data_IF_987068305955
#
_entry.id   IF_987068305955
#
_cell.length_a   1.000
_cell.length_b   1.000
_cell.length_c   1.000
_cell.angle_alpha   90.00
_cell.angle_beta   90.00
_cell.angle_gamma   90.00
#
_symmetry.space_group_name_H-M   'P 1'
#
loop_
_entity.id
_entity.type
_entity.pdbx_description
1 polymer ?
#
# COMPACT_ATOMS: atom_id res chain seq x y z
N UNK A 1 15.29 5.70 -17.88
CA UNK A 1 16.18 6.37 -16.77
C UNK A 1 16.40 5.40 -15.98
N UNK A 2 17.28 5.19 -15.31
CA UNK A 2 17.60 4.08 -13.85
C UNK A 2 16.62 4.48 -12.99
N UNK A 3 16.20 3.52 -12.31
CA UNK A 3 15.54 3.96 -10.89
C UNK A 3 16.14 4.38 -9.74
N UNK A 4 15.69 5.69 -9.45
CA UNK A 4 16.23 6.71 -8.01
C UNK A 4 15.75 5.32 -6.69
N UNK A 5 17.03 5.16 -6.01
CA UNK A 5 17.14 4.29 -5.07
C UNK A 5 17.27 5.18 -3.67
N UNK A 6 16.56 5.34 -2.73
CA UNK A 6 16.99 5.58 -0.85
C UNK A 6 17.01 4.15 -0.07
N UNK A 7 18.65 4.64 0.71
CA UNK A 7 18.56 3.63 1.56
C UNK A 7 18.23 4.09 3.05
N UNK A 8 17.00 3.69 3.98
CA UNK A 8 16.13 4.47 4.98
C UNK A 8 16.08 3.10 5.91
N UNK A 9 17.38 2.32 6.52
CA UNK A 9 17.53 1.47 7.13
C UNK A 9 16.53 0.69 8.17
N UNK A 10 15.46 0.30 6.91
CA UNK A 10 14.18 -0.29 7.70
C UNK A 10 13.50 -1.18 6.34
N UNK A 11 13.39 -2.49 7.30
CA UNK A 11 12.51 -3.23 5.52
C UNK A 11 11.15 -2.80 5.56
N UNK A 12 11.06 -2.75 4.14
CA UNK A 12 9.64 -2.40 3.38
C UNK A 12 8.61 -3.70 3.12
N UNK A 13 7.62 -3.86 3.70
CA UNK A 13 6.68 -4.91 3.29
C UNK A 13 5.43 -4.40 2.55
N UNK A 14 5.36 -2.86 2.48
CA UNK A 14 4.14 -2.28 1.73
C UNK A 14 4.76 -1.15 1.05
N UNK A 15 4.09 -1.02 -0.29
CA UNK A 15 4.26 0.48 -0.70
C UNK A 15 3.20 1.03 -1.79
N UNK A 16 2.74 2.02 -1.38
CA UNK A 16 1.68 2.70 -1.83
C UNK A 16 1.59 3.84 -2.75
N UNK A 17 1.51 4.63 -3.45
CA UNK A 17 1.22 5.70 -4.22
C UNK A 17 -0.05 6.48 -3.46
N UNK A 18 -0.06 8.00 -3.24
CA UNK A 18 -1.15 8.34 -2.77
C UNK A 18 -2.01 8.50 -4.18
N UNK A 19 -3.31 8.43 -4.33
CA UNK A 19 -3.92 8.43 -5.67
C UNK A 19 -4.01 10.80 -6.20
N UNK A 20 -4.00 10.38 -7.20
CA UNK A 20 -3.48 11.73 -7.92
C UNK A 20 -5.19 11.89 -8.78
N UNK A 21 -5.69 13.42 -8.33
CA UNK A 21 -6.84 13.28 -9.77
C UNK A 21 -6.45 13.17 -10.79
N UNK A 22 -7.14 12.57 -12.05
CA UNK A 22 -6.42 12.25 -13.29
C UNK A 22 -6.54 13.88 -14.34
N UNK A 23 -7.69 14.60 -13.44
CA UNK A 23 -7.99 16.07 -13.70
C UNK A 23 -6.63 16.64 -13.89
N UNK A 24 -5.71 16.57 -12.97
CA UNK A 24 -4.25 17.39 -12.38
C UNK A 24 -3.26 16.77 -13.48
N UNK A 25 -3.08 16.15 -14.19
CA UNK A 25 -2.00 15.49 -15.52
C UNK A 25 -0.35 16.07 -14.38
N UNK A 26 -0.76 15.63 -13.18
CA UNK A 26 0.54 15.74 -12.25
C UNK A 26 1.10 14.58 -12.38
N UNK A 27 2.58 14.13 -12.21
CA UNK A 27 2.91 12.77 -11.92
C UNK A 27 2.42 12.68 -10.25
N UNK A 28 2.45 11.47 -9.86
CA UNK A 28 2.97 10.92 -8.93
C UNK A 28 3.93 11.53 -8.04
N UNK A 29 4.01 12.17 -6.55
CA UNK A 29 5.04 12.83 -5.93
C UNK A 29 5.04 12.30 -4.30
N UNK A 30 4.14 11.99 -3.93
CA UNK A 30 3.99 11.01 -2.69
C UNK A 30 3.64 10.06 -2.71
N UNK A 31 4.40 8.66 -1.59
CA UNK A 31 3.91 7.96 -1.59
C UNK A 31 3.83 7.66 -0.09
N UNK A 32 3.23 6.21 0.22
CA UNK A 32 3.86 5.57 1.34
C UNK A 32 4.19 4.15 1.90
N UNK A 33 4.97 4.45 2.55
CA UNK A 33 5.50 2.54 2.59
C UNK A 33 4.85 2.27 3.93
N UNK A 34 4.41 0.73 4.51
CA UNK A 34 4.82 0.06 5.52
C UNK A 34 6.05 -0.55 5.52
N UNK A 35 6.83 -0.67 7.02
CA UNK A 35 7.53 -1.53 7.62
C UNK A 35 7.15 -2.70 8.33
N UNK A 36 8.10 -3.73 8.06
CA UNK A 36 8.44 -5.14 9.16
C UNK A 36 9.86 -5.21 9.79
N UNK A 37 9.78 -6.17 10.95
CA UNK A 37 10.71 -6.41 11.53
C UNK A 37 11.19 -7.75 11.91
N UNK A 38 12.11 -8.58 11.60
CA UNK A 38 12.14 -10.15 12.54
C UNK A 38 12.51 -9.93 13.99
N UNK A 39 13.15 -8.50 14.44
CA UNK A 39 13.36 -8.85 15.77
C UNK A 39 12.00 -8.99 16.70
N UNK A 40 11.84 -10.05 17.47
CA UNK A 40 11.21 -10.42 18.55
C UNK A 40 10.53 -8.50 19.63
N UNK A 41 9.10 -8.52 19.21
CA UNK A 41 8.51 -7.43 19.71
C UNK A 41 8.77 -6.44 18.77
N UNK A 42 9.66 -6.44 17.48
CA UNK A 42 8.75 -5.54 16.13
C UNK A 42 8.52 -3.84 16.88
N UNK A 43 9.57 -3.58 17.63
CA UNK A 43 9.08 -2.41 18.21
C UNK A 43 9.10 -0.70 17.45
N UNK A 44 10.00 -1.52 16.78
CA UNK A 44 10.56 0.28 15.56
C UNK A 44 9.75 0.39 14.01
N UNK A 45 8.41 -0.49 14.26
CA UNK A 45 7.76 -0.96 12.89
C UNK A 45 6.86 0.67 12.62
N UNK A 46 7.08 1.18 11.62
CA UNK A 46 6.60 2.83 10.72
C UNK A 46 5.76 2.18 9.91
N UNK A 47 4.57 3.44 9.77
CA UNK A 47 4.32 3.87 9.08
C UNK A 47 4.97 5.10 8.39
N UNK A 48 5.41 5.96 7.04
CA UNK A 48 5.85 6.50 6.84
C UNK A 48 5.69 7.21 5.28
N UNK A 49 5.43 8.43 5.19
CA UNK A 49 5.13 9.37 3.82
C UNK A 49 6.51 9.80 3.83
N UNK A 50 6.72 9.74 2.18
CA UNK A 50 7.63 10.15 1.59
C UNK A 50 7.07 10.88 0.12
N UNK A 51 7.92 12.07 -0.11
CA UNK A 51 8.06 12.68 -1.97
C UNK A 51 8.95 12.63 -2.36
N UNK A 52 8.47 12.26 -3.59
CA UNK A 52 9.66 12.56 -5.10
C UNK A 52 9.76 13.36 -5.86
N UNK A 53 10.92 14.09 -5.51
CA UNK A 53 10.01 15.32 -6.84
C UNK A 53 11.16 17.11 -6.37
N UNK A 54 10.70 17.63 -6.72
CA UNK A 54 11.35 19.42 -6.98
C UNK A 54 11.23 19.43 -5.88
N UNK A 55 12.01 19.74 -4.49
CA UNK A 55 11.28 20.90 -3.93
C UNK A 55 11.94 22.20 -3.26
N UNK A 56 12.62 22.54 -4.37
CA UNK A 56 13.71 23.68 -4.88
C UNK A 56 14.76 24.21 -4.10
N UNK A 57 15.28 23.03 -3.11
CA UNK A 57 16.65 22.87 -1.99
C UNK A 57 17.41 22.74 -3.39
N UNK A 58 17.90 24.12 -4.38
CA UNK A 58 19.18 23.54 -5.04
C UNK A 58 20.67 23.77 -3.51
N UNK A 59 21.50 22.17 -4.12
CA UNK A 59 22.35 21.70 -3.25
C UNK A 59 22.95 23.14 -3.81
N UNK A 60 24.24 23.50 -3.91
CA UNK A 60 25.29 24.48 -4.01
C UNK A 60 26.09 23.56 -5.23
N UNK A 61 26.04 22.86 -5.60
CA UNK A 61 26.47 22.35 -6.55
C UNK A 61 25.78 21.94 -7.82
N UNK A 62 24.51 22.43 -7.48
CA UNK A 62 23.28 22.41 -8.58
C UNK A 62 22.99 21.09 -9.16
N UNK A 63 23.25 19.84 -8.48
CA UNK A 63 22.62 18.42 -8.42
C UNK A 63 21.26 18.44 -7.98
N UNK A 64 20.10 18.48 -8.49
CA UNK A 64 18.94 18.28 -7.83
C UNK A 64 18.80 17.01 -6.93
N UNK A 65 18.11 17.00 -6.19
CA UNK A 65 18.46 15.40 -5.26
C UNK A 65 16.94 15.41 -5.84
N UNK A 66 16.66 14.01 -6.80
CA UNK A 66 15.31 13.16 -7.16
C UNK A 66 15.23 12.04 -6.18
N UNK A 67 16.29 11.89 -5.51
CA UNK A 67 15.72 11.03 -4.08
C UNK A 67 14.46 10.96 -3.40
N UNK A 68 14.03 10.24 -3.23
CA UNK A 68 12.84 10.24 -2.07
C UNK A 68 13.15 10.88 -0.52
N UNK A 69 11.99 11.45 -0.56
CA UNK A 69 12.36 12.36 0.79
C UNK A 69 11.28 11.43 2.00
N UNK A 70 11.87 11.90 3.03
CA UNK A 70 11.10 10.95 4.17
C UNK A 70 10.13 13.30 4.77
N UNK A 71 8.60 12.31 4.63
CA UNK A 71 7.71 14.11 5.03
C UNK A 71 7.55 13.63 6.93
N UNK A 72 7.33 12.16 6.97
CA UNK A 72 6.73 11.98 8.38
C UNK A 72 6.55 10.60 8.43
N UNK A 73 6.61 10.06 9.87
CA UNK A 73 6.14 9.05 10.24
C UNK A 73 5.37 8.64 11.61
N UNK A 74 4.86 7.52 11.96
CA UNK A 74 3.91 7.38 12.81
C UNK A 74 4.75 5.77 13.12
N UNK A 75 4.46 5.11 14.40
CA UNK A 75 4.80 4.24 14.96
C UNK A 75 4.16 3.03 14.64
N UNK A 76 3.73 2.08 14.55
CA UNK A 76 3.16 1.05 14.07
C UNK A 76 3.48 -0.29 14.64
N UNK A 77 2.25 -0.99 15.58
CA UNK A 77 2.64 -2.38 16.62
C UNK A 77 2.44 -3.48 15.67
N UNK A 78 3.47 -4.31 15.30
CA UNK A 78 3.49 -5.19 14.16
C UNK A 78 3.57 -5.11 13.12
N UNK A 79 3.55 -5.73 12.39
CA UNK A 79 4.21 -5.89 11.07
C UNK A 79 2.91 -5.24 9.90
N UNK A 80 3.36 -3.74 9.03
CA UNK A 80 2.22 -3.49 8.21
C UNK A 80 2.53 -4.70 7.03
N UNK A 81 1.07 -5.75 7.53
CA UNK A 81 0.58 -6.46 6.42
C UNK A 81 0.01 -5.99 4.99
N UNK A 82 -0.69 -4.63 5.19
CA UNK A 82 -1.47 -4.01 3.87
C UNK A 82 -1.62 -2.73 4.20
N UNK A 83 -1.47 -2.25 3.18
CA UNK A 83 -1.78 -0.48 3.36
C UNK A 83 -2.42 0.18 2.21
N UNK A 84 -2.92 0.80 2.75
CA UNK A 84 -4.05 1.64 1.10
C UNK A 84 -4.28 2.88 1.81
N UNK A 85 -4.21 3.94 0.86
CA UNK A 85 -5.06 5.36 0.93
C UNK A 85 -6.77 5.09 1.07
N UNK A 86 -7.37 5.41 2.01
CA UNK A 86 -8.50 5.83 2.00
C UNK A 86 -9.17 6.90 1.05
N UNK A 87 -8.75 7.79 1.58
CA UNK A 87 -8.47 9.10 0.11
C UNK A 87 -7.61 9.99 0.64
N UNK A 88 -7.53 11.53 0.07
CA UNK A 88 -6.30 12.31 -0.29
C UNK A 88 -5.36 12.44 1.80
N UNK A 89 -6.63 12.25 2.44
CA UNK A 89 -5.35 12.63 3.37
C UNK A 89 -5.34 11.51 4.86
N UNK A 90 -5.99 9.90 4.24
CA UNK A 90 -6.40 8.87 5.61
C UNK A 90 -5.34 7.87 4.72
N UNK A 91 -4.77 7.25 5.26
CA UNK A 91 -3.85 6.20 5.43
C UNK A 91 -4.41 4.92 6.22
N UNK A 92 -5.22 3.78 5.75
CA UNK A 92 -5.65 2.97 6.42
C UNK A 92 -4.26 1.53 6.58
N UNK A 93 -3.85 1.00 8.00
CA UNK A 93 -2.96 -0.22 7.62
C UNK A 93 -3.78 -1.39 8.47
N UNK A 94 -3.26 -2.49 7.67
CA UNK A 94 -3.47 -3.77 8.34
C UNK A 94 -1.87 -4.35 9.30
N UNK A 95 -2.15 -4.91 10.50
CA UNK A 95 -1.04 -5.19 11.34
C UNK A 95 -0.99 -6.75 11.31
N UNK A 96 0.16 -7.37 12.05
CA UNK A 96 0.57 -8.41 12.26
C UNK A 96 -0.66 -8.87 13.20
N UNK A 97 -0.53 -7.65 14.37
CA UNK A 97 -1.24 -8.00 15.99
C UNK A 97 -2.80 -7.88 15.35
N UNK A 98 -3.36 -7.97 14.34
CA UNK A 98 -4.75 -8.26 13.90
C UNK A 98 -5.29 -6.93 13.87
N UNK A 99 -4.69 -5.59 14.60
CA UNK A 99 -5.41 -4.40 14.44
C UNK A 99 -5.02 -4.33 12.93
N UNK A 100 -6.47 -3.01 12.82
CA UNK A 100 -6.35 -1.91 11.85
C UNK A 100 -6.32 -0.70 12.06
N UNK A 101 -5.96 0.17 11.56
CA UNK A 101 -5.19 1.63 11.89
C UNK A 101 -5.75 2.70 10.76
N UNK A 102 -6.24 3.84 10.98
CA UNK A 102 -6.38 4.66 10.33
C UNK A 102 -5.84 5.90 10.88
N UNK A 103 -4.43 6.55 9.92
CA UNK A 103 -3.44 7.56 10.41
C UNK A 103 -4.19 8.77 9.35
N UNK A 104 -3.90 9.91 9.63
CA UNK A 104 -4.48 11.15 8.93
C UNK A 104 -3.05 12.06 8.97
N UNK A 105 -2.88 12.27 7.47
CA UNK A 105 -1.85 12.63 7.61
C UNK A 105 -2.08 14.73 7.44
N UNK A 106 -1.17 15.30 8.12
CA UNK A 106 -1.73 16.66 8.21
C UNK A 106 -1.38 17.68 7.31
N UNK A 107 -2.26 18.30 7.07
CA UNK A 107 -2.44 19.33 5.98
C UNK A 107 -0.94 20.16 5.42
N UNK A 108 0.02 20.24 6.14
CA UNK A 108 1.27 20.56 6.09
C UNK A 108 2.18 19.27 5.82
N UNK A 109 1.94 17.99 5.81
CA UNK A 109 2.70 17.19 5.14
C UNK A 109 3.88 16.36 6.47
N UNK A 110 3.66 17.21 7.51
CA UNK A 110 4.55 16.97 8.56
C UNK A 110 4.30 16.22 9.70
N UNK A 111 3.64 15.47 9.84
CA UNK A 111 2.89 15.16 10.77
C UNK A 111 1.90 13.80 10.72
N UNK A 112 1.98 12.00 10.75
CA UNK A 112 1.20 11.35 10.17
C UNK A 112 0.51 10.96 12.01
N UNK A 113 -0.74 11.72 12.34
CA UNK A 113 -0.75 11.21 13.48
C UNK A 113 -2.30 9.72 13.11
N UNK A 114 -2.05 9.02 14.24
CA UNK A 114 -3.39 7.92 14.62
C UNK A 114 -4.28 8.73 15.23
N UNK A 115 -5.91 8.45 13.96
CA UNK A 115 -6.92 8.89 13.63
C UNK A 115 -7.56 7.64 14.41
N UNK A 116 -7.54 6.60 14.34
CA UNK A 116 -8.50 5.81 14.90
C UNK A 116 -7.70 4.19 14.92
N UNK A 117 -8.36 3.62 15.99
CA UNK A 117 -7.96 1.66 15.88
C UNK A 117 -8.66 0.73 16.53
N UNK A 118 -8.59 -0.03 15.21
CA UNK A 118 -9.57 -1.30 15.83
C UNK A 118 -8.39 -2.32 16.16
N UNK A 119 -8.00 -2.40 17.44
CA UNK A 119 -7.07 -2.71 18.00
C UNK A 119 -7.28 -4.50 18.04
N UNK A 120 -8.21 -4.51 17.93
CA UNK A 120 -8.43 -6.31 18.21
C UNK A 120 -9.92 -6.96 16.80
N UNK A 121 -9.42 -6.50 15.79
CA UNK A 121 -10.16 -6.28 14.87
C UNK A 121 -10.32 -8.20 14.46
N UNK A 122 -8.97 -8.28 14.03
CA UNK A 122 -8.64 -9.67 13.89
C UNK A 122 -8.21 -10.48 14.83
N UNK A 123 -8.71 -11.79 15.76
CA UNK A 123 -8.74 -12.36 16.93
C UNK A 123 -9.39 -13.65 16.98
N UNK A 124 -7.89 -14.63 17.70
CA UNK A 124 -8.15 -15.90 18.04
C UNK A 124 -8.77 -15.48 19.92
N UNK A 125 -10.01 -16.81 20.41
CA UNK A 125 -10.08 -16.92 21.55
C UNK A 125 -9.45 -16.65 22.58
N UNK A 126 -7.53 -16.81 22.16
CA UNK A 126 -6.63 -16.14 23.17
C UNK A 126 -5.52 -16.00 22.88
N UNK A 127 -5.55 -15.50 21.73
CA UNK A 127 -4.48 -14.86 21.03
C UNK A 127 -5.14 -13.99 19.73
N UNK A 128 -4.06 -12.68 19.24
CA UNK A 128 -4.13 -11.85 18.16
C UNK A 128 -4.31 -12.69 17.03
N UNK A 129 -4.74 -12.67 15.73
CA UNK A 129 -4.71 -13.10 14.41
C UNK A 129 -4.36 -11.63 13.56
N UNK A 130 -3.56 -12.53 12.82
CA UNK A 130 -2.77 -11.15 11.63
C UNK A 130 -4.15 -11.09 11.01
N UNK A 131 -3.97 -9.61 11.24
CA UNK A 131 -4.91 -9.00 9.73
C UNK A 131 -3.94 -8.96 8.75
N UNK A 132 -4.44 -9.59 7.24
CA UNK A 132 -3.51 -10.14 6.65
C UNK A 132 -3.80 -9.31 4.94
N UNK A 133 -5.10 -8.56 5.19
CA UNK A 133 -5.63 -7.29 3.81
C UNK A 133 -6.58 -6.26 4.13
N UNK A 134 -6.41 -5.54 3.56
CA UNK A 134 -7.30 -4.69 3.65
C UNK A 134 -7.75 -3.85 2.01
N UNK A 135 -9.28 -3.35 2.05
CA UNK A 135 -9.97 -2.76 0.96
C UNK A 135 -10.18 -1.60 1.37
N UNK A 136 -10.12 -0.11 0.67
CA UNK A 136 -10.66 1.30 0.85
C UNK A 136 -11.56 1.34 0.02
N UNK A 137 -12.91 1.87 -0.02
CA UNK A 137 -13.70 2.91 -0.63
C UNK A 137 -14.66 3.67 0.47
N UNK A 138 -14.17 5.08 0.61
CA UNK A 138 -14.48 6.00 0.96
C UNK A 138 -15.85 6.01 1.13
N UNK A 139 -16.25 6.39 2.24
CA UNK A 139 -15.74 6.32 4.00
C UNK A 139 -16.06 4.37 4.35
N UNK A 140 -16.13 2.99 3.41
CA UNK A 140 -16.14 2.05 3.92
C UNK A 140 -14.32 1.45 3.85
N UNK A 141 -14.14 0.77 4.59
CA UNK A 141 -13.12 -0.20 5.02
C UNK A 141 -13.30 -1.59 5.00
N UNK A 142 -12.88 -2.28 4.51
CA UNK A 142 -12.97 -4.03 4.97
C UNK A 142 -11.88 -4.36 5.14
N UNK A 143 -11.56 -5.32 5.86
CA UNK A 143 -10.46 -6.48 5.95
C UNK A 143 -10.59 -7.54 6.27
N UNK A 144 -9.64 -8.47 6.25
CA UNK A 144 -9.58 -9.97 5.93
C UNK A 144 -8.59 -10.61 6.97
N UNK A 145 -8.37 -11.18 7.46
CA UNK A 145 -7.55 -11.74 8.97
C UNK A 145 -7.55 -13.22 8.74
N UNK A 146 -6.28 -14.09 9.29
CA UNK A 146 -6.42 -15.56 9.58
C UNK A 146 -7.33 -15.92 10.36
N UNK A 147 -8.02 -15.04 11.51
CA UNK A 147 -9.09 -16.04 11.85
C UNK A 147 -10.37 -15.82 11.00
N UNK A 148 -10.12 -16.38 9.88
CA UNK A 148 -10.88 -16.54 8.90
C UNK A 148 -12.15 -15.21 8.91
N UNK A 149 -12.39 -14.66 9.43
CA UNK A 149 -13.44 -12.91 9.10
C UNK A 149 -13.01 -12.30 7.81
N UNK A 150 -14.14 -11.65 7.45
CA UNK A 150 -14.24 -10.96 6.59
C UNK A 150 -14.33 -9.32 7.31
N UNK A 151 -14.42 -8.12 7.86
CA UNK A 151 -14.76 -7.05 8.79
C UNK A 151 -15.47 -5.92 8.14
N UNK A 152 -16.18 -5.03 7.79
CA UNK A 152 -16.60 -4.30 7.49
C UNK A 152 -16.77 -2.92 8.70
N UNK A 153 -16.18 -1.62 7.83
CA UNK A 153 -16.07 -0.85 9.11
C UNK A 153 -16.68 0.71 8.55
N UNK A 154 -16.51 1.53 8.60
CA UNK A 154 -16.89 3.22 8.36
C UNK A 154 -15.85 3.96 8.79
N UNK A 155 -14.97 4.62 8.66
CA UNK A 155 -14.06 5.46 8.89
C UNK A 155 -14.74 6.60 10.03
N UNK A 156 -15.69 6.70 10.14
CA UNK A 156 -16.51 8.04 10.77
C UNK A 156 -17.05 7.21 12.26
N UNK A 157 -16.84 6.28 12.31
CA UNK A 157 -17.07 5.37 13.26
C UNK A 157 -16.48 4.55 13.79
N UNK A 158 -16.75 4.66 15.12
CA UNK A 158 -15.85 3.73 16.38
C UNK A 158 -16.02 1.98 16.25
N UNK A 159 -17.26 1.82 16.34
CA UNK A 159 -18.19 0.71 16.48
C UNK A 159 -17.89 -0.37 14.64
N UNK A 160 -17.62 -1.54 14.47
CA UNK A 160 -17.59 -2.12 13.32
C UNK A 160 -18.68 -2.52 12.59
N UNK A 161 -19.29 -2.51 11.72
CA UNK A 161 -20.17 -2.48 10.89
C UNK A 161 -20.72 -3.74 10.49
N UNK A 162 -19.78 -4.39 10.37
CA UNK A 162 -20.36 -5.74 10.15
C UNK A 162 -19.24 -7.13 10.26
N UNK A 163 -19.37 -8.20 10.83
CA UNK A 163 -18.47 -9.11 10.74
C UNK A 163 -18.95 -10.32 9.94
N UNK A 164 -18.54 -10.97 8.97
CA UNK A 164 -19.23 -12.25 8.38
C UNK A 164 -18.04 -13.00 8.19
N UNK A 165 -18.09 -14.09 9.37
CA UNK A 165 -17.19 -15.27 10.16
C UNK A 165 -18.02 -16.62 11.02
N UNK A 166 -17.25 -17.33 11.23
CA UNK A 166 -17.75 -18.93 11.66
C UNK A 166 -18.25 -19.36 10.29
N UNK A 167 -18.24 -21.17 10.48
CA UNK A 167 -18.45 -22.32 9.75
C UNK A 167 -20.10 -22.01 9.97
N UNK A 168 -21.25 -21.34 10.27
CA UNK A 168 -22.22 -21.64 10.15
C UNK A 168 -22.79 -20.37 10.13
N UNK A 169 -22.36 -19.21 9.13
CA UNK A 169 -23.36 -17.88 8.64
C UNK A 169 -23.85 -18.75 7.35
N UNK A 170 -24.40 -19.02 7.26
CA UNK A 170 -25.38 -19.19 5.49
C UNK A 170 -25.64 -17.46 4.96
N UNK A 171 -24.33 -17.57 3.76
CA UNK A 171 -24.69 -16.13 2.92
C UNK A 171 -26.11 -16.27 2.52
N UNK A 172 -27.31 -15.52 2.34
CA UNK A 172 -28.43 -15.18 1.75
C UNK A 172 -27.79 -14.15 0.90
N UNK A 173 -27.79 -14.65 -0.52
CA UNK A 173 -27.48 -13.43 -1.39
C UNK A 173 -28.57 -13.22 -2.09
N UNK A 174 -29.03 -11.72 -1.83
CA UNK A 174 -29.88 -11.00 -2.70
C UNK A 174 -29.24 -10.68 -3.64
N UNK A 175 -30.03 -11.45 -5.02
CA UNK A 175 -29.41 -11.28 -6.54
C UNK A 175 -29.35 -9.96 -6.35
N UNK A 176 -28.18 -9.44 -7.27
CA UNK A 176 -28.22 -8.56 -8.06
C UNK A 176 -28.40 -8.52 -9.57
N UNK A 177 -29.41 -8.08 -10.38
CA UNK A 177 -29.50 -8.62 -11.69
C UNK A 177 -27.99 -7.90 -12.44
N UNK A 178 -27.80 -8.83 -13.63
CA UNK A 178 -26.67 -8.53 -14.45
C UNK A 178 -26.82 -6.99 -15.33
N UNK A 179 -26.35 -6.43 -15.37
CA UNK A 179 -25.91 -5.27 -16.21
C UNK A 179 -24.93 -5.71 -17.09
N UNK A 180 -25.40 -5.87 -18.47
CA UNK A 180 -24.68 -6.02 -19.82
C UNK A 180 -24.66 -5.17 -20.70
N UNK A 181 -22.76 -5.44 -20.48
CA UNK A 181 -22.65 -4.30 -21.76
C UNK A 181 -21.02 -3.59 -21.34
N UNK A 182 -19.95 -4.11 -21.21
CA UNK A 182 -18.85 -4.07 -21.83
C UNK A 182 -17.60 -4.54 -22.61
N UNK A 183 -18.10 -5.24 -23.82
CA UNK A 183 -16.49 -5.57 -24.30
C UNK A 183 -15.40 -5.03 -24.74
N UNK A 184 -14.70 -5.37 -23.77
CA UNK A 184 -13.20 -4.93 -23.94
C UNK A 184 -12.50 -6.15 -23.22
N UNK A 185 -12.36 -7.03 -24.78
CA UNK A 185 -11.18 -8.48 -24.48
C UNK A 185 -9.61 -7.61 -24.33
N UNK A 186 -9.26 -7.36 -23.27
CA UNK A 186 -7.79 -7.00 -23.17
C UNK A 186 -7.56 -8.16 -22.49
N UNK A 187 -6.91 -9.00 -23.71
CA UNK A 187 -6.15 -10.47 -23.39
C UNK A 187 -5.09 -10.49 -23.14
N UNK A 188 -4.46 -10.37 -21.90
CA UNK A 188 -3.43 -10.19 -21.29
C UNK A 188 -2.45 -10.99 -22.06
N UNK A 189 -1.69 -10.85 -22.60
CA UNK A 189 -0.57 -11.79 -23.80
C UNK A 189 0.31 -12.76 -23.02
N UNK A 190 0.11 -12.74 -21.67
CA UNK A 190 0.47 -13.59 -20.58
C UNK A 190 -0.44 -15.02 -20.65
N UNK A 191 -2.22 -14.68 -20.36
CA UNK A 191 -3.16 -15.40 -20.95
C UNK A 191 -3.41 -16.26 -22.00
N UNK A 192 -3.45 -15.09 -23.20
CA UNK A 192 -3.32 -15.76 -24.34
C UNK A 192 -2.20 -16.60 -24.68
N UNK A 193 -1.90 -18.51 -24.81
CA UNK A 193 -1.11 -18.95 -24.82
C UNK A 193 -0.32 -18.63 -26.45
N UNK A 194 -0.70 -17.78 -27.30
CA UNK A 194 -0.32 -17.71 -28.46
C UNK A 194 0.86 -16.92 -28.70
N UNK A 195 1.91 -17.44 -27.67
CA UNK A 195 3.55 -16.74 -27.42
C UNK A 195 4.33 -16.76 -29.04
N UNK A 196 3.35 -17.27 -30.06
CA UNK A 196 4.11 -17.08 -31.86
C UNK A 196 4.10 -16.06 -32.43
N UNK A 197 2.75 -15.00 -32.01
CA UNK A 197 2.67 -13.35 -31.98
C UNK A 197 3.12 -12.46 -31.42
N UNK A 198 3.45 -12.39 -30.35
CA UNK A 198 3.76 -11.02 -29.38
C UNK A 198 5.59 -11.38 -28.98
N UNK A 199 6.17 -10.54 -29.65
CA UNK A 199 7.82 -10.98 -29.20
C UNK A 199 7.73 -10.27 -27.62
N UNK A 200 7.99 -11.32 -26.79
CA UNK A 200 7.77 -10.76 -25.24
C UNK A 200 9.33 -10.08 -25.36
N UNK A 201 9.61 -8.97 -25.08
CA UNK A 201 11.12 -9.02 -24.41
C UNK A 201 10.71 -8.63 -22.63
N UNK A 202 11.76 -8.83 -22.09
CA UNK A 202 11.97 -8.39 -20.28
C UNK A 202 12.90 -7.65 -20.05
N UNK A 203 13.04 -6.74 -19.56
CA UNK A 203 13.94 -5.63 -19.06
C UNK A 203 13.92 -5.88 -17.85
N UNK A 204 15.49 -5.30 -17.26
CA UNK A 204 15.64 -5.54 -15.66
C UNK A 204 15.32 -4.05 -15.60
N UNK A 205 14.52 -3.73 -14.39
CA UNK A 205 14.26 -2.48 -13.94
C UNK A 205 14.79 -1.71 -12.73
N UNK A 206 15.12 -2.77 -11.99
CA UNK A 206 15.63 -2.73 -10.59
C UNK A 206 17.30 -3.33 -10.94
N UNK A 207 18.67 -2.77 -10.32
CA UNK A 207 20.02 -3.18 -10.26
C UNK A 207 19.76 -4.59 -9.81
N UNK A 208 20.47 -5.78 -10.05
CA UNK A 208 20.91 -6.79 -10.18
C UNK A 208 21.18 -7.51 -8.89
N UNK A 209 21.57 -6.52 -7.71
CA UNK A 209 21.96 -6.86 -6.38
C UNK A 209 20.89 -6.32 -5.29
N UNK A 210 19.40 -6.45 -5.75
CA UNK A 210 18.56 -5.74 -5.18
C UNK A 210 18.49 -7.52 -4.00
N UNK A 211 18.65 -7.16 -2.67
CA UNK A 211 17.29 -8.22 -1.86
C UNK A 211 16.06 -8.11 -2.24
N UNK A 212 15.50 -8.78 -1.76
CA UNK A 212 13.70 -9.35 -2.03
C UNK A 212 12.90 -7.89 -1.99
N UNK A 213 12.17 -8.28 -3.37
CA UNK A 213 10.69 -7.11 -3.48
C UNK A 213 9.43 -7.85 -2.83
N UNK A 214 9.41 -6.89 -1.91
CA UNK A 214 8.22 -7.28 -0.87
C UNK A 214 6.86 -6.30 -1.92
N UNK A 215 7.06 -5.37 -1.67
CA UNK A 215 6.20 -4.76 -2.64
C UNK A 215 6.24 -3.26 -3.53
N UNK A 216 5.57 -3.60 -4.46
CA UNK A 216 5.30 -2.38 -5.41
C UNK A 216 3.58 -1.99 -5.75
N UNK A 217 4.13 -0.82 -6.55
CA UNK A 217 2.45 -0.22 -6.90
C UNK A 217 3.31 0.91 -7.87
N UNK A 218 2.51 1.00 -9.07
CA UNK A 218 2.77 1.49 -10.50
C UNK A 218 1.03 2.44 -9.83
N UNK A 219 1.29 3.59 -10.46
CA UNK A 219 0.68 5.01 -10.88
C UNK A 219 0.63 5.38 -12.01
N UNK A 220 0.28 5.49 -12.99
CA UNK A 220 0.22 5.46 -14.11
C UNK A 220 1.58 5.37 -14.59
N UNK A 221 2.90 6.09 -14.84
CA UNK A 221 3.90 5.55 -15.48
C UNK A 221 5.26 5.39 -14.33
N UNK A 222 4.48 5.84 -13.08
CA UNK A 222 5.60 5.74 -11.84
C UNK A 222 5.71 4.84 -11.02
N UNK A 223 6.54 3.87 -11.04
CA UNK A 223 6.82 2.61 -9.85
C UNK A 223 7.49 2.97 -8.81
N UNK A 224 7.00 2.51 -7.52
CA UNK A 224 7.42 2.56 -6.44
C UNK A 224 7.77 0.98 -6.06
N UNK A 225 8.61 0.66 -5.57
CA UNK A 225 8.48 -0.68 -4.77
C UNK A 225 9.98 -0.56 -3.78
N UNK A 226 9.58 -1.58 -2.58
CA UNK A 226 10.25 -1.96 -0.98
C UNK A 226 10.80 -2.66 -1.23
N UNK A 227 11.97 -2.88 -0.86
CA UNK A 227 12.67 -4.13 -0.27
C UNK A 227 13.11 -5.26 1.11
N UNK A 228 13.61 -5.90 1.22
CA UNK A 228 14.44 -6.72 2.37
C UNK A 228 15.52 -6.01 2.64
N UNK A 229 16.28 -5.29 1.13
CA UNK A 229 17.37 -4.62 1.68
C UNK A 229 17.79 -2.86 2.17
N UNK A 230 16.60 -2.35 2.94
CA UNK A 230 15.89 -1.86 3.19
C UNK A 230 16.05 -0.16 2.49
N UNK A 231 15.31 -0.77 1.66
CA UNK A 231 15.83 0.89 0.18
C UNK A 231 14.14 0.58 -0.45
N UNK A 232 13.72 1.82 -0.95
CA UNK A 232 13.14 2.05 -1.68
C UNK A 232 13.60 2.62 -3.26
N UNK A 233 12.71 1.94 -4.21
CA UNK A 233 12.98 2.28 -5.61
C UNK A 233 11.87 3.01 -6.07
N UNK A 234 12.02 3.96 -7.13
CA UNK A 234 11.53 5.12 -7.64
C UNK A 234 11.60 5.50 -8.92
N UNK A 235 10.72 4.58 -9.66
CA UNK A 235 11.25 4.70 -11.56
C UNK A 235 10.06 5.65 -12.14
N UNK A 236 10.41 6.81 -12.34
CA UNK A 236 9.42 7.87 -13.50
C UNK A 236 9.73 7.04 -14.46
N UNK A 237 8.55 7.14 -15.73
CA UNK A 237 8.41 6.39 -17.04
C UNK A 237 9.18 4.97 -17.18
N UNK A 238 7.90 3.88 -16.25
CA UNK A 238 8.36 2.48 -16.76
C UNK A 238 7.34 2.42 -18.09
N UNK A 239 7.92 1.98 -19.12
CA UNK A 239 7.63 1.45 -20.29
C UNK A 239 6.31 0.73 -20.07
N UNK A 240 4.90 1.39 -20.57
CA UNK A 240 3.41 1.00 -20.92
C UNK A 240 3.04 0.22 -22.46
#
# INVERSE_FOLDING_TARGET
MDPIAKYISQKISKTRWQPISPALLQQPEVFATGSWDNEAGALNNKVSIWSVGDHGVSNMDGEFDEEPQLLCDSKHDGDVMDLQFLDHDRLVSASSSGAVKIFKLQSDCQALSLAHVWERAHRYSCDNAPCTAIVCKSPEIVSVGEDGRVILYKADQTEVLRVIGGWNSRVVSHSAAPLAGENDSVVSAWLAGDSSKNRLEATHILPSQTLSVNSLDVLEQCLVCGTDGEAVYVHRQVPV
#
